data_IF_162661834919
#
_entry.id   IF_162661834919
#
_cell.length_a   1.000
_cell.length_b   1.000
_cell.length_c   1.000
_cell.angle_alpha   90.00
_cell.angle_beta   90.00
_cell.angle_gamma   90.00
#
_symmetry.space_group_name_H-M   'P 1'
#
loop_
_entity.id
_entity.type
_entity.pdbx_description
1 polymer ?
#
# COMPACT_ATOMS: atom_id res chain seq x y z
N UNK A 1 3.60 27.12 -15.11
CA UNK A 1 4.33 27.40 -14.61
C UNK A 1 3.90 26.28 -13.11
N UNK A 2 4.00 25.00 -13.57
CA UNK A 2 3.63 23.88 -12.69
C UNK A 2 4.77 24.20 -11.88
N UNK A 3 4.00 24.44 -9.76
CA UNK A 3 4.79 24.12 -9.05
C UNK A 3 6.00 23.31 -8.99
N UNK A 4 6.88 22.45 -9.13
CA UNK A 4 7.20 21.43 -8.70
C UNK A 4 7.24 21.29 -7.25
N UNK A 5 6.04 20.55 -6.51
CA UNK A 5 6.31 20.21 -5.29
C UNK A 5 7.18 19.90 -4.90
N UNK A 6 8.08 20.41 -3.93
CA UNK A 6 9.27 20.08 -3.15
C UNK A 6 8.74 18.50 -2.55
N UNK A 7 9.97 17.50 -2.50
CA UNK A 7 10.05 16.18 -1.94
C UNK A 7 9.57 16.43 -0.27
N UNK A 8 10.06 17.51 0.30
CA UNK A 8 9.72 17.66 2.15
C UNK A 8 8.44 18.44 1.91
N UNK A 9 7.91 18.81 1.25
CA UNK A 9 6.20 19.16 1.44
C UNK A 9 4.68 18.11 1.50
N UNK A 10 5.46 17.18 0.78
CA UNK A 10 4.81 15.97 0.80
C UNK A 10 5.04 15.20 2.23
N UNK A 11 3.71 15.77 3.12
CA UNK A 11 3.63 15.47 4.27
C UNK A 11 2.85 14.07 4.36
N UNK A 12 3.87 12.86 4.20
CA UNK A 12 2.73 11.59 3.49
C UNK A 12 2.58 10.91 5.11
N UNK A 13 1.52 10.46 5.82
CA UNK A 13 1.29 9.38 7.14
C UNK A 13 1.38 7.94 6.15
N UNK A 14 1.84 7.24 6.77
CA UNK A 14 1.26 5.45 7.22
C UNK A 14 0.08 5.60 7.28
N UNK A 15 -0.73 5.94 8.13
CA UNK A 15 -1.60 5.65 7.93
C UNK A 15 -2.64 7.20 8.31
N UNK A 16 -3.51 7.42 7.32
CA UNK A 16 -4.75 8.36 6.94
C UNK A 16 -5.93 8.83 7.38
N UNK A 17 -6.38 9.03 7.99
CA UNK A 17 -7.69 9.30 8.27
C UNK A 17 -8.48 10.45 7.22
N UNK A 18 -9.43 9.78 6.19
CA UNK A 18 -10.05 10.07 5.26
C UNK A 18 -11.21 11.88 5.89
N UNK A 19 -10.99 13.12 5.75
CA UNK A 19 -11.69 13.72 6.40
C UNK A 19 -13.31 14.20 6.03
N UNK A 20 -13.10 13.90 4.29
CA UNK A 20 -14.36 13.82 3.05
C UNK A 20 -14.89 12.41 2.11
N UNK A 21 -15.45 11.97 1.41
CA UNK A 21 -15.35 10.92 0.03
C UNK A 21 -14.17 10.99 -0.43
N UNK A 22 -13.57 9.95 -0.79
CA UNK A 22 -12.72 10.04 -1.68
C UNK A 22 -13.47 9.44 -2.92
N UNK A 23 -12.74 9.27 -4.19
CA UNK A 23 -13.45 9.05 -5.42
C UNK A 23 -13.23 7.77 -6.09
N UNK A 24 -13.08 7.38 -4.86
CA UNK A 24 -13.44 4.97 -4.89
C UNK A 24 -14.68 5.02 -5.15
N UNK A 25 -15.43 4.09 -5.04
CA UNK A 25 -16.88 3.52 -4.99
C UNK A 25 -16.78 2.87 -3.15
N UNK A 26 -15.50 2.53 -2.99
CA UNK A 26 -15.72 1.95 -1.87
C UNK A 26 -16.01 3.11 -0.12
N UNK A 27 -16.58 2.96 0.47
CA UNK A 27 -16.96 3.82 1.90
C UNK A 27 -15.95 4.00 2.76
N UNK A 28 -14.79 4.57 2.10
CA UNK A 28 -13.69 4.92 2.60
C UNK A 28 -13.47 5.98 3.75
N UNK A 29 -12.52 5.90 5.08
CA UNK A 29 -12.36 6.20 6.31
C UNK A 29 -10.89 6.30 6.39
N UNK A 30 -10.30 4.81 5.77
CA UNK A 30 -8.59 5.15 6.30
C UNK A 30 -8.29 4.89 4.99
N UNK A 31 -6.77 5.46 4.37
CA UNK A 31 -5.63 4.68 3.95
C UNK A 31 -4.54 4.38 4.78
N UNK A 32 -3.89 3.01 4.41
CA UNK A 32 -2.28 2.72 4.56
C UNK A 32 -1.74 3.06 3.40
N UNK A 33 -0.45 3.13 3.59
CA UNK A 33 0.11 3.44 2.19
C UNK A 33 1.41 2.39 2.77
N UNK A 34 1.30 1.70 1.90
CA UNK A 34 2.11 0.31 1.24
C UNK A 34 3.88 0.62 1.11
N UNK A 35 3.39 1.61 -0.10
CA UNK A 35 4.64 2.46 -0.59
C UNK A 35 4.53 3.43 -0.99
N UNK A 36 5.41 4.48 -0.77
CA UNK A 36 5.29 5.97 -1.87
C UNK A 36 6.54 6.21 -2.27
N UNK A 37 7.15 6.96 -3.51
CA UNK A 37 8.46 7.36 -4.14
C UNK A 37 7.81 8.95 -4.56
N UNK A 38 8.57 9.83 -3.63
CA UNK A 38 8.63 11.20 -3.57
C UNK A 38 8.46 11.98 -5.29
N UNK A 39 9.88 11.20 -5.59
CA UNK A 39 10.41 11.99 -6.94
C UNK A 39 9.10 11.54 -7.93
N UNK A 40 8.46 10.45 -7.97
CA UNK A 40 7.82 10.24 -9.10
C UNK A 40 6.24 9.74 -8.88
N UNK A 41 6.50 10.15 -7.83
CA UNK A 41 4.59 10.21 -6.98
C UNK A 41 4.00 8.89 -7.42
N UNK A 42 4.97 7.60 -7.26
CA UNK A 42 3.95 6.49 -7.43
C UNK A 42 3.70 5.89 -6.02
N UNK A 43 2.74 5.27 -5.79
CA UNK A 43 1.91 5.05 -4.69
C UNK A 43 1.44 3.33 -5.06
N UNK A 44 1.22 2.59 -3.46
CA UNK A 44 0.27 1.66 -3.13
C UNK A 44 -0.47 1.56 -2.09
N UNK A 45 -1.62 2.55 -1.81
CA UNK A 45 -2.63 2.80 -1.05
C UNK A 45 -3.66 1.47 -1.02
N UNK A 46 -3.64 0.83 0.32
CA UNK A 46 -4.65 0.13 1.10
C UNK A 46 -5.96 1.35 1.35
N UNK A 47 -7.56 1.10 1.00
CA UNK A 47 -8.45 1.92 1.46
C UNK A 47 -9.11 1.11 2.52
N UNK A 48 -9.14 1.05 3.40
CA UNK A 48 -10.49 1.43 4.46
C UNK A 48 -11.55 1.35 5.29
N UNK A 49 -12.49 0.86 5.59
CA UNK A 49 -13.54 1.63 6.03
C UNK A 49 -13.93 1.81 7.82
N UNK A 50 -14.71 2.19 8.06
CA UNK A 50 -14.61 2.99 9.31
C UNK A 50 -14.18 1.84 10.45
N UNK A 51 -13.82 0.55 10.67
CA UNK A 51 -13.72 -0.64 10.99
C UNK A 51 -12.93 -1.08 11.17
N UNK A 52 -11.83 -0.49 10.28
CA UNK A 52 -10.46 -0.69 10.02
C UNK A 52 -10.69 -1.73 8.74
N UNK A 53 -11.59 -2.22 8.41
CA UNK A 53 -11.90 -3.36 7.09
C UNK A 53 -10.90 -3.13 5.83
N UNK A 54 -10.50 -3.60 5.29
CA UNK A 54 -10.18 -3.77 3.83
C UNK A 54 -11.38 -3.39 2.68
N UNK A 55 -11.32 -2.24 2.14
CA UNK A 55 -12.39 -2.20 0.83
C UNK A 55 -11.93 -2.63 -0.36
N UNK A 56 -10.28 -2.13 -0.37
CA UNK A 56 -8.94 -2.25 -1.67
C UNK A 56 -7.86 -1.61 -1.54
N UNK A 57 -7.63 -2.28 -2.92
CA UNK A 57 -5.87 -1.22 -3.16
C UNK A 57 -6.16 -0.07 -4.24
N UNK A 58 -5.35 0.42 -4.23
CA UNK A 58 -4.96 1.92 -5.35
C UNK A 58 -3.86 1.69 -6.18
N UNK A 59 -3.46 2.19 -7.18
CA UNK A 59 -2.15 2.50 -7.39
C UNK A 59 -1.94 3.67 -8.29
N UNK A 60 -0.64 4.34 -8.06
CA UNK A 60 -0.48 5.78 -9.04
C UNK A 60 -0.24 4.38 -10.67
N UNK A 61 -1.15 5.68 -11.48
CA UNK A 61 -0.93 4.96 -13.09
C UNK A 61 0.13 4.93 -13.73
N UNK A 62 1.38 5.38 -13.02
CA UNK A 62 2.97 4.64 -13.96
C UNK A 62 3.06 3.31 -13.24
N UNK A 63 3.02 3.06 -11.68
CA UNK A 63 2.66 1.10 -11.37
C UNK A 63 1.99 1.09 -12.20
N UNK A 64 0.67 1.18 -12.73
CA UNK A 64 -0.39 0.06 -12.61
C UNK A 64 0.31 0.19 -14.68
N UNK A 65 1.02 0.98 -15.35
CA UNK A 65 2.47 0.46 -16.08
C UNK A 65 3.15 -0.18 -16.03
N UNK A 66 3.62 -0.58 -15.10
CA UNK A 66 4.48 -1.41 -15.17
C UNK A 66 4.28 -2.91 -15.06
N UNK A 67 2.89 -3.08 -14.87
CA UNK A 67 2.09 -5.12 -14.77
C UNK A 67 2.00 -5.20 -15.98
N UNK A 68 1.59 -6.53 -15.47
CA UNK A 68 1.92 -7.33 -17.10
C UNK A 68 0.41 -6.92 -17.57
N UNK A 69 0.29 -7.38 -19.06
CA UNK A 69 -1.33 -6.64 -19.52
C UNK A 69 -2.53 -7.21 -19.07
N UNK A 70 -2.14 -8.62 -18.61
CA UNK A 70 -4.02 -8.87 -18.11
C UNK A 70 -4.15 -7.96 -16.34
N UNK A 71 -3.14 -7.50 -15.88
CA UNK A 71 -3.09 -6.89 -14.53
C UNK A 71 -3.27 -5.78 -14.14
N UNK A 72 -3.01 -5.13 -15.58
CA UNK A 72 -2.97 -3.73 -15.94
C UNK A 72 -4.46 -2.41 -15.23
N UNK A 73 -4.65 -2.98 -14.01
CA UNK A 73 -5.62 -2.23 -13.35
C UNK A 73 -5.65 -1.18 -12.31
N UNK A 74 -6.02 -0.02 -12.52
CA UNK A 74 -6.04 0.83 -11.04
C UNK A 74 -6.35 0.56 -9.47
N UNK A 75 -6.97 -0.65 -9.48
CA UNK A 75 -8.03 -0.93 -8.24
C UNK A 75 -8.20 -2.54 -8.49
N UNK A 76 -7.52 -2.86 -6.98
CA UNK A 76 -7.03 -3.99 -6.70
C UNK A 76 -8.56 -4.34 -5.47
N UNK A 77 -9.46 -5.56 -5.89
CA UNK A 77 -10.10 -5.68 -4.22
C UNK A 77 -9.17 -6.39 -3.01
N UNK A 78 -10.28 -6.86 -2.05
CA UNK A 78 -9.33 -6.66 -0.99
C UNK A 78 -8.73 -8.21 -0.76
N UNK A 79 -9.71 -9.03 -1.17
CA UNK A 79 -8.77 -10.13 -1.31
C UNK A 79 -7.97 -11.08 -2.82
N UNK A 80 -7.48 -9.51 -3.41
CA UNK A 80 -6.46 -9.43 -4.26
C UNK A 80 -4.94 -9.24 -3.63
N UNK A 81 -4.85 -9.11 -2.23
CA UNK A 81 -3.95 -8.41 -1.67
C UNK A 81 -2.53 -9.42 -1.71
N UNK A 82 -2.94 -10.64 -1.81
CA UNK A 82 -1.62 -11.42 -1.87
C UNK A 82 -0.62 -11.06 -3.20
N UNK A 83 -1.45 -11.27 -4.04
CA UNK A 83 -0.97 -10.73 -5.70
C UNK A 83 -0.38 -9.60 -5.50
N UNK A 84 -1.08 -8.55 -5.20
CA UNK A 84 -0.19 -6.98 -5.27
C UNK A 84 0.78 -7.17 -4.15
N UNK A 85 0.95 -7.50 -2.96
CA UNK A 85 1.76 -7.55 -2.37
C UNK A 85 3.35 -8.57 -3.02
N UNK A 86 2.95 -9.37 -3.78
CA UNK A 86 4.00 -10.17 -4.13
C UNK A 86 4.90 -9.27 -5.82
N UNK A 87 3.84 -8.61 -6.45
CA UNK A 87 3.93 -7.65 -7.59
C UNK A 87 5.13 -6.92 -7.13
N UNK A 88 4.75 -6.30 -5.65
CA UNK A 88 6.06 -5.06 -5.59
C UNK A 88 6.52 -5.32 -3.86
N UNK A 89 6.75 -6.77 -3.99
CA UNK A 89 7.18 -7.37 -2.32
C UNK A 89 8.29 -6.74 -2.24
N UNK A 90 9.42 -6.05 -2.84
CA UNK A 90 10.72 -5.63 -2.73
C UNK A 90 10.14 -4.11 -2.15
N UNK A 91 9.45 -3.18 -3.42
CA UNK A 91 9.40 -1.89 -3.07
C UNK A 91 8.38 -1.89 -1.57
N UNK A 92 7.65 -2.57 -1.15
CA UNK A 92 6.71 -2.82 -0.21
C UNK A 92 7.66 -2.71 1.28
N UNK A 93 7.79 -3.81 0.80
CA UNK A 93 8.96 -4.34 2.48
C UNK A 93 10.08 -2.94 2.74
N UNK A 94 10.79 -2.67 1.47
CA UNK A 94 12.01 -1.47 1.66
C UNK A 94 11.16 -0.09 2.26
N UNK A 95 9.69 0.50 1.49
CA UNK A 95 9.25 1.04 2.25
C UNK A 95 8.49 1.17 3.55
N UNK A 96 8.48 -0.04 4.06
CA UNK A 96 8.37 -0.55 5.26
C UNK A 96 9.01 -0.23 6.49
N UNK A 97 9.88 -0.97 6.03
CA UNK A 97 10.85 -0.92 6.99
C UNK A 97 12.13 0.45 6.93
N UNK A 98 11.50 1.14 5.70
CA UNK A 98 12.33 2.49 5.82
C UNK A 98 11.92 3.70 7.62
N UNK A 99 12.92 4.15 7.28
CA UNK A 99 12.37 5.99 8.77
C UNK A 99 10.70 6.84 7.96
N UNK A 100 10.28 6.51 7.00
CA UNK A 100 9.25 7.20 6.99
C UNK A 100 7.83 6.27 7.36
N UNK A 101 8.10 4.50 8.00
CA UNK A 101 7.02 4.26 8.57
C UNK A 101 7.26 4.17 9.83
N UNK A 102 6.93 4.76 11.12
CA UNK A 102 7.02 4.43 12.42
C UNK A 102 7.26 2.98 13.05
N UNK A 103 7.67 2.36 13.55
CA UNK A 103 8.02 0.86 13.92
C UNK A 103 6.54 0.35 15.01
N UNK A 104 6.39 1.74 15.78
CA UNK A 104 5.20 2.08 16.84
C UNK A 104 4.14 1.77 16.44
N UNK A 105 4.11 2.48 15.25
CA UNK A 105 3.03 3.52 14.64
C UNK A 105 2.34 2.19 13.96
N UNK A 106 3.05 0.96 13.41
CA UNK A 106 2.93 -0.20 12.37
C UNK A 106 2.58 -0.93 12.90
N UNK A 107 3.00 -1.38 14.92
CA UNK A 107 2.62 -2.18 15.39
C UNK A 107 1.41 -2.33 16.08
N UNK A 108 1.24 -1.12 16.48
CA UNK A 108 -0.15 -0.59 17.24
C UNK A 108 -1.47 -0.90 15.81
N UNK A 109 -0.67 -0.55 14.51
CA UNK A 109 -1.88 -1.02 13.87
C UNK A 109 -2.32 -2.37 13.39
N UNK A 110 -1.15 -3.04 13.38
CA UNK A 110 -1.38 -4.69 12.75
C UNK A 110 -1.35 -5.60 14.35
N UNK A 111 -0.86 -5.11 15.64
CA UNK A 111 -0.83 -5.96 16.27
C UNK A 111 0.76 -6.77 15.99
N UNK A 112 1.35 -6.63 15.46
CA UNK A 112 2.75 -7.55 15.08
C UNK A 112 3.69 -6.60 14.56
N UNK A 113 4.93 -6.63 15.02
CA UNK A 113 6.33 -6.01 13.99
C UNK A 113 6.41 -5.97 12.78
N UNK A 114 6.91 -4.97 12.50
CA UNK A 114 7.20 -5.29 11.06
C UNK A 114 8.40 -6.23 10.48
N UNK A 115 9.24 -6.74 11.06
CA UNK A 115 10.07 -8.14 11.14
C UNK A 115 9.36 -9.28 11.34
N UNK A 116 8.50 -9.29 11.99
CA UNK A 116 7.04 -10.72 11.81
C UNK A 116 6.32 -10.60 10.78
N UNK A 117 5.93 -9.26 10.33
CA UNK A 117 5.10 -9.08 9.64
C UNK A 117 5.81 -9.23 8.00
N UNK A 118 6.99 -9.11 8.10
CA UNK A 118 7.63 -9.67 6.51
C UNK A 118 9.02 -10.07 6.70
N UNK A 119 8.81 -11.41 7.23
CA UNK A 119 9.58 -12.39 7.83
C UNK A 119 9.94 -13.59 5.99
N UNK A 120 11.12 -13.96 6.39
CA UNK A 120 11.15 -15.08 5.15
C UNK A 120 9.92 -16.08 5.32
N UNK A 121 9.56 -16.50 6.19
CA UNK A 121 8.43 -17.66 6.57
C UNK A 121 7.04 -17.06 5.93
N UNK A 122 6.76 -15.69 6.44
CA UNK A 122 5.48 -15.28 5.70
C UNK A 122 5.63 -14.50 4.14
N UNK A 123 6.50 -14.50 3.55
CA UNK A 123 6.77 -14.25 2.09
C UNK A 123 6.72 -15.12 1.46
N UNK A 124 7.52 -16.54 2.08
CA UNK A 124 6.96 -17.72 1.43
C UNK A 124 5.48 -18.23 1.52
N UNK A 125 5.14 -18.51 2.43
CA UNK A 125 3.11 -18.53 2.41
C UNK A 125 2.70 -17.63 1.95
N UNK A 126 2.73 -16.19 1.35
CA UNK A 126 2.37 -15.94 0.38
C UNK A 126 2.72 -16.18 -0.89
N UNK A 127 3.70 -16.71 -1.31
CA UNK A 127 4.07 -17.19 -2.58
C UNK A 127 3.84 -18.40 -2.77
N UNK A 128 3.71 -19.33 -1.55
CA UNK A 128 2.78 -20.79 -1.77
C UNK A 128 1.33 -20.12 -2.38
N UNK A 129 0.58 -19.30 -1.75
CA UNK A 129 -0.64 -18.89 -1.88
C UNK A 129 -0.98 -18.78 -3.74
N UNK A 130 -0.28 -18.37 -4.20
CA UNK A 130 -0.11 -17.92 -5.84
C UNK A 130 0.20 -19.19 -6.84
N UNK A 131 0.96 -19.94 -6.14
CA UNK A 131 0.76 -21.71 -6.83
C UNK A 131 -0.76 -22.27 -6.80
N UNK A 132 -1.12 -22.00 -5.77
CA UNK A 132 -2.41 -22.45 -5.96
C UNK A 132 -3.78 -21.63 -6.20
N UNK A 133 -3.65 -20.61 -7.37
CA UNK A 133 -4.44 -19.66 -8.05
C UNK A 133 -4.07 -19.77 -9.53
#
# INVERSE_FOLDING_TARGET
MTKKTNARDLNIKFIHQFKRSTRTEWPDKFRVCWFFEPNTLDYIYEHKDECFITNGFVLSDALVKQLPEGYRKKYFEAHERCLLFLLFEERIVNFINSEFVDSDEFENAFGVSKRRYFSDEAIEEWTEQIDLL
#
